data_IF_538930568063
#
_entry.id   IF_538930568063
#
_cell.length_a   1.000
_cell.length_b   1.000
_cell.length_c   1.000
_cell.angle_alpha   90.00
_cell.angle_beta   90.00
_cell.angle_gamma   90.00
#
_symmetry.space_group_name_H-M   'P 1'
#
loop_
_entity.id
_entity.type
_entity.pdbx_description
1 polymer ?
#
# COMPACT_ATOMS: atom_id res chain seq x y z
N UNK A 1 -1.13 41.52 8.22
CA UNK A 1 -1.00 41.56 6.92
C UNK A 1 -1.88 41.52 6.29
N UNK A 2 -2.24 42.03 5.22
CA UNK A 2 -3.24 41.73 3.80
C UNK A 2 -2.87 40.62 3.11
N UNK A 3 -3.51 40.15 3.15
CA UNK A 3 -3.46 39.31 2.05
C UNK A 3 -4.28 39.62 1.02
N UNK A 4 -3.15 40.02 -0.09
CA UNK A 4 -4.46 40.25 -1.77
C UNK A 4 -5.07 38.83 -1.98
N UNK A 5 -6.20 38.65 -2.46
CA UNK A 5 -6.80 37.50 -3.01
C UNK A 5 -6.36 37.93 -4.68
N UNK A 6 -4.94 37.54 -5.17
CA UNK A 6 -5.40 36.54 -6.64
C UNK A 6 -6.23 36.22 -7.05
N UNK A 7 -6.41 36.74 -8.67
CA UNK A 7 -7.48 36.02 -9.33
C UNK A 7 -6.44 35.00 -9.93
N UNK A 8 -7.22 33.63 -10.59
CA UNK A 8 -6.59 32.74 -11.28
C UNK A 8 -5.54 32.90 -12.19
N UNK A 9 -5.79 34.38 -13.22
CA UNK A 9 -5.07 34.78 -14.23
C UNK A 9 -3.91 35.36 -13.60
N UNK A 10 -4.46 36.51 -12.79
CA UNK A 10 -3.48 37.18 -11.96
C UNK A 10 -2.16 35.95 -11.61
N UNK A 11 -2.77 34.37 -10.82
CA UNK A 11 -1.59 33.95 -10.58
C UNK A 11 -1.20 33.41 -11.42
N UNK A 12 -1.86 32.73 -12.85
CA UNK A 12 -1.04 32.17 -13.67
C UNK A 12 0.25 33.27 -14.51
N UNK A 13 -0.40 34.81 -14.15
CA UNK A 13 0.81 35.98 -15.10
C UNK A 13 1.91 35.95 -14.38
N UNK A 14 1.74 35.98 -13.06
CA UNK A 14 3.12 35.93 -11.71
C UNK A 14 3.95 34.90 -11.46
N UNK A 15 3.30 33.31 -12.18
CA UNK A 15 4.16 32.31 -12.30
C UNK A 15 4.77 32.20 -13.03
N UNK A 16 3.90 33.12 -14.43
CA UNK A 16 5.04 32.79 -15.81
C UNK A 16 6.39 34.14 -15.58
N UNK A 17 5.60 35.39 -15.39
CA UNK A 17 6.51 35.82 -14.58
C UNK A 17 7.98 35.88 -13.99
N UNK A 18 7.85 34.33 -13.20
CA UNK A 18 8.93 33.74 -11.81
C UNK A 18 9.64 32.56 -12.94
N UNK A 19 8.77 32.42 -14.23
CA UNK A 19 9.81 31.41 -14.63
C UNK A 19 10.40 31.90 -15.99
N UNK A 20 10.53 33.19 -15.74
CA UNK A 20 11.26 34.27 -17.10
C UNK A 20 12.56 34.82 -16.23
N UNK A 21 12.28 35.00 -14.65
CA UNK A 21 12.99 35.37 -14.17
C UNK A 21 14.55 34.51 -14.05
N UNK A 22 15.86 35.39 -14.25
CA UNK A 22 17.26 34.71 -13.96
C UNK A 22 17.30 33.97 -12.66
N UNK A 23 16.46 34.06 -11.61
CA UNK A 23 16.66 33.55 -10.85
C UNK A 23 16.36 32.40 -10.76
N UNK A 24 14.95 31.93 -11.54
CA UNK A 24 14.60 30.72 -12.16
C UNK A 24 15.63 29.79 -12.66
N UNK A 25 16.28 30.42 -13.58
CA UNK A 25 17.16 30.17 -14.33
C UNK A 25 18.72 29.36 -13.45
N UNK A 26 19.11 30.42 -12.46
CA UNK A 26 19.78 29.74 -11.95
C UNK A 26 19.52 28.74 -10.78
N UNK A 27 18.48 28.56 -10.52
CA UNK A 27 17.99 27.38 -9.74
C UNK A 27 17.99 25.98 -10.42
N UNK A 28 17.71 26.11 -11.69
CA UNK A 28 17.59 25.21 -12.70
C UNK A 28 18.66 24.92 -13.00
N UNK A 29 19.77 25.47 -13.27
CA UNK A 29 21.21 25.18 -13.60
C UNK A 29 21.77 24.33 -12.49
N UNK A 30 21.45 25.41 -11.34
CA UNK A 30 22.48 24.55 -10.07
C UNK A 30 21.72 23.76 -9.57
N UNK A 31 20.64 22.82 -10.34
CA UNK A 31 20.31 21.37 -9.52
C UNK A 31 21.16 20.33 -9.76
N UNK A 32 21.79 20.41 -11.23
CA UNK A 32 23.24 19.35 -11.43
C UNK A 32 24.44 19.38 -10.94
N UNK A 33 24.38 20.47 -9.84
CA UNK A 33 25.51 20.86 -8.82
C UNK A 33 25.18 20.55 -7.06
N UNK A 34 23.79 19.69 -6.87
CA UNK A 34 22.88 19.88 -5.59
C UNK A 34 22.52 18.54 -5.87
N UNK A 35 22.44 17.82 -5.99
CA UNK A 35 22.20 16.14 -5.92
C UNK A 35 23.40 15.65 -5.46
N UNK A 36 23.57 15.04 -4.48
CA UNK A 36 24.29 14.65 -3.53
C UNK A 36 24.81 13.19 -4.62
N UNK A 37 26.32 13.30 -5.25
CA UNK A 37 26.71 12.20 -6.39
C UNK A 37 26.63 10.69 -4.98
N UNK A 38 25.84 9.75 -5.73
CA UNK A 38 25.36 8.31 -5.02
C UNK A 38 26.78 7.93 -4.77
N UNK A 39 27.00 7.50 -4.04
CA UNK A 39 27.96 6.41 -3.18
C UNK A 39 28.16 5.19 -4.14
N UNK A 40 29.08 5.68 -5.06
CA UNK A 40 29.48 3.90 -5.86
C UNK A 40 29.16 2.71 -4.93
N UNK A 41 28.66 1.87 -5.27
CA UNK A 41 28.17 0.35 -4.26
C UNK A 41 29.72 -0.14 -3.85
N UNK A 42 29.95 -0.25 -2.33
CA UNK A 42 31.09 -0.47 -1.78
C UNK A 42 31.44 -2.08 -2.05
N UNK A 43 32.78 -2.12 -2.63
CA UNK A 43 33.27 -3.52 -3.07
C UNK A 43 33.01 -4.61 -2.08
N UNK A 44 32.31 -5.64 -1.90
CA UNK A 44 31.98 -6.86 -1.08
C UNK A 44 33.60 -6.68 -0.24
N UNK A 45 33.55 -6.47 1.06
CA UNK A 45 34.65 -6.96 1.70
C UNK A 45 34.91 -8.44 2.13
N UNK A 46 36.35 -8.98 2.45
CA UNK A 46 36.55 -10.21 2.84
C UNK A 46 35.22 -10.78 4.00
N UNK A 47 35.00 -12.07 3.68
CA UNK A 47 34.21 -12.52 4.53
C UNK A 47 34.33 -12.82 6.09
N UNK A 48 33.93 -12.71 7.37
CA UNK A 48 34.05 -12.48 8.63
C UNK A 48 34.22 -14.18 8.93
N UNK A 49 35.54 -14.71 9.02
CA UNK A 49 36.32 -16.07 9.36
C UNK A 49 35.24 -16.34 10.70
N UNK A 50 34.61 -17.77 10.96
CA UNK A 50 34.34 -18.63 11.76
C UNK A 50 34.83 -18.70 12.82
N UNK A 51 34.47 -18.06 14.29
CA UNK A 51 35.13 -17.91 15.37
C UNK A 51 34.92 -19.39 16.01
N UNK A 52 35.75 -20.28 16.77
CA UNK A 52 35.71 -21.41 17.25
C UNK A 52 34.87 -21.29 18.67
N UNK A 53 33.91 -22.22 18.35
CA UNK A 53 32.97 -23.01 19.16
C UNK A 53 33.16 -22.96 20.65
N UNK A 54 32.24 -22.83 21.66
CA UNK A 54 32.92 -23.19 23.20
C UNK A 54 32.43 -24.75 23.40
N UNK A 55 33.68 -25.74 23.73
CA UNK A 55 33.58 -27.34 24.44
C UNK A 55 32.18 -27.87 25.04
N UNK A 56 31.03 -28.65 24.60
CA UNK A 56 30.37 -29.32 25.31
C UNK A 56 30.73 -29.52 26.52
N UNK A 57 30.28 -29.41 28.11
CA UNK A 57 30.86 -30.47 29.03
C UNK A 57 29.09 -30.85 29.37
N UNK A 58 29.34 -32.38 30.05
CA UNK A 58 28.16 -32.89 30.33
C UNK A 58 27.28 -33.11 31.54
N UNK A 59 26.75 -33.70 31.54
CA UNK A 59 25.82 -35.06 32.51
C UNK A 59 24.54 -34.10 32.67
N UNK A 60 23.49 -34.28 33.03
CA UNK A 60 22.04 -34.43 34.12
C UNK A 60 21.38 -35.33 33.04
N UNK A 61 21.13 -36.66 33.77
CA UNK A 61 20.49 -37.60 34.03
C UNK A 61 18.57 -37.36 33.85
N UNK A 62 17.87 -38.69 33.00
CA UNK A 62 16.37 -38.26 32.59
C UNK A 62 15.80 -39.66 33.81
N UNK A 63 15.02 -38.89 34.97
CA UNK A 63 14.50 -39.48 35.55
C UNK A 63 12.72 -39.40 34.86
N UNK A 64 12.26 -40.94 35.34
CA UNK A 64 11.32 -40.92 34.07
C UNK A 64 9.66 -40.59 34.56
N UNK A 65 8.83 -40.90 33.71
CA UNK A 65 7.54 -41.12 33.40
C UNK A 65 6.23 -40.92 34.18
N UNK A 66 5.15 -40.34 33.87
CA UNK A 66 3.94 -40.37 33.81
C UNK A 66 3.36 -40.15 32.77
N UNK A 67 2.18 -41.39 31.98
CA UNK A 67 1.06 -41.26 31.68
C UNK A 67 0.29 -40.63 32.26
N UNK A 68 -0.89 -40.17 31.98
CA UNK A 68 -2.40 -41.39 31.79
C UNK A 68 -3.07 -41.23 30.29
N UNK A 69 -3.42 -42.25 29.99
CA UNK A 69 -4.50 -42.56 29.20
C UNK A 69 -6.16 -42.36 29.27
N UNK A 70 -6.82 -42.87 28.41
CA UNK A 70 -7.92 -41.94 27.48
C UNK A 70 -9.06 -41.84 27.73
N UNK A 71 -9.87 -40.74 27.27
CA UNK A 71 -11.44 -40.96 27.40
C UNK A 71 -11.69 -41.35 25.63
N UNK A 72 -12.68 -41.86 25.39
CA UNK A 72 -13.28 -42.45 24.45
C UNK A 72 -14.69 -42.05 24.48
N UNK A 73 -14.81 -41.52 22.78
CA UNK A 73 -16.21 -41.76 22.37
C UNK A 73 -16.08 -41.35 20.71
N UNK A 74 -16.23 -42.52 19.69
CA UNK A 74 -17.19 -42.77 18.88
C UNK A 74 -18.30 -42.36 18.78
N UNK A 75 -18.76 -41.24 17.24
CA UNK A 75 -18.25 -42.76 16.00
C UNK A 75 -18.84 -42.21 14.91
N UNK A 76 -18.40 -43.10 13.82
CA UNK A 76 -19.02 -43.26 12.22
C UNK A 76 -19.11 -41.85 11.52
N UNK A 77 -18.41 -42.22 10.69
CA UNK A 77 -18.90 -42.99 8.98
C UNK A 77 -19.56 -42.29 8.27
N UNK A 78 -18.73 -41.79 6.79
CA UNK A 78 -19.02 -42.18 5.47
C UNK A 78 -17.87 -42.21 4.19
N UNK A 79 -17.27 -43.19 3.67
CA UNK A 79 -16.41 -42.98 2.40
C UNK A 79 -17.03 -42.53 1.80
N UNK A 80 -16.95 -42.05 0.55
CA UNK A 80 -16.89 -42.56 -0.82
C UNK A 80 -15.58 -41.52 -1.57
N UNK A 81 -15.02 -42.79 -2.23
CA UNK A 81 -13.70 -42.36 -3.18
C UNK A 81 -14.00 -42.79 -4.74
N UNK A 82 -13.89 -42.52 -5.68
CA UNK A 82 -13.44 -42.69 -6.90
C UNK A 82 -12.68 -41.31 -7.97
N UNK A 83 -11.27 -41.75 -8.06
CA UNK A 83 -10.76 -42.16 -9.21
C UNK A 83 -10.64 -41.39 -10.20
N UNK A 84 -10.08 -40.81 -10.60
CA UNK A 84 -9.16 -41.22 -11.61
C UNK A 84 -8.99 -41.12 -13.12
N UNK A 85 -8.57 -40.73 -13.98
CA UNK A 85 -7.70 -40.92 -15.65
C UNK A 85 -7.06 -39.79 -15.78
N UNK A 86 -5.53 -40.21 -15.81
CA UNK A 86 -4.78 -39.29 -17.10
C UNK A 86 -5.13 -39.62 -18.57
N UNK A 87 -4.63 -38.42 -19.39
CA UNK A 87 -4.51 -38.69 -20.67
C UNK A 87 -3.16 -37.80 -21.10
N UNK A 88 -1.92 -38.56 -21.51
CA UNK A 88 -0.91 -38.05 -22.37
C UNK A 88 -1.37 -37.48 -23.66
N UNK A 89 -1.10 -36.70 -24.51
CA UNK A 89 -0.64 -36.66 -25.87
C UNK A 89 -0.08 -35.16 -26.33
N UNK A 90 0.53 -35.28 -27.01
CA UNK A 90 1.64 -34.49 -28.00
C UNK A 90 1.15 -33.38 -28.74
N UNK A 91 1.81 -32.28 -29.41
CA UNK A 91 2.51 -32.00 -30.67
C UNK A 91 1.16 -31.29 -31.40
N UNK A 92 1.76 -30.00 -31.40
CA UNK A 92 1.94 -29.04 -32.01
C UNK A 92 1.30 -28.49 -33.12
N UNK A 93 1.23 -27.67 -33.28
CA UNK A 93 0.99 -26.60 -34.68
C UNK A 93 -0.49 -26.00 -35.40
N UNK A 94 -0.72 -24.81 -34.67
CA UNK A 94 -0.81 -23.14 -35.65
C UNK A 94 -0.84 -22.41 -35.08
N UNK A 95 -0.52 -21.02 -35.09
CA UNK A 95 -0.97 -20.12 -35.27
C UNK A 95 -1.85 -19.69 -35.97
N UNK A 96 -3.02 -19.14 -35.66
CA UNK A 96 -4.19 -18.70 -35.76
C UNK A 96 -3.77 -17.21 -34.98
N UNK A 97 -3.45 -16.45 -35.86
CA UNK A 97 -3.56 -15.13 -34.82
C UNK A 97 -4.79 -14.29 -35.37
N UNK A 98 -5.54 -14.17 -34.44
CA UNK A 98 -6.66 -13.75 -34.37
C UNK A 98 -5.95 -12.21 -34.62
N UNK A 99 -6.77 -11.28 -35.00
CA UNK A 99 -6.22 -9.88 -35.08
C UNK A 99 -6.55 -9.19 -33.40
N UNK A 100 -5.49 -8.96 -33.03
CA UNK A 100 -5.70 -8.21 -31.79
C UNK A 100 -6.67 -7.37 -32.15
N UNK A 101 -7.69 -7.11 -30.66
CA UNK A 101 -8.45 -5.63 -31.16
C UNK A 101 -7.76 -4.12 -30.96
N UNK A 102 -7.34 -3.81 -32.29
CA UNK A 102 -7.07 -2.57 -32.19
C UNK A 102 -7.97 -1.76 -31.18
N UNK A 103 -7.44 -1.48 -30.20
CA UNK A 103 -7.80 -0.07 -29.26
C UNK A 103 -7.48 0.83 -30.96
N UNK A 104 -8.25 0.60 -31.89
CA UNK A 104 -8.65 1.70 -32.59
C UNK A 104 -8.79 3.04 -31.83
N UNK A 105 -8.09 4.14 -32.34
CA UNK A 105 -8.28 5.76 -31.40
C UNK A 105 -10.06 5.38 -31.17
N UNK A 106 -10.09 5.28 -30.05
CA UNK A 106 -12.05 5.36 -29.32
C UNK A 106 -12.06 7.17 -29.90
N UNK A 107 -12.92 7.33 -30.58
CA UNK A 107 -12.92 8.05 -31.32
C UNK A 107 -12.88 9.33 -30.95
N UNK A 108 -11.88 9.84 -31.08
CA UNK A 108 -11.64 11.26 -30.65
C UNK A 108 -12.51 12.67 -30.79
N UNK A 109 -13.77 12.53 -31.24
CA UNK A 109 -15.18 13.06 -31.68
C UNK A 109 -15.97 12.72 -30.55
N UNK A 110 -16.04 11.28 -29.80
CA UNK A 110 -16.66 10.95 -28.60
C UNK A 110 -16.28 11.80 -27.74
N UNK A 111 -15.00 11.95 -27.54
CA UNK A 111 -14.66 12.43 -26.47
C UNK A 111 -14.72 13.90 -26.36
N UNK A 112 -15.19 14.68 -28.05
CA UNK A 112 -15.80 15.71 -27.31
C UNK A 112 -17.12 16.05 -27.53
N UNK A 113 -17.83 15.19 -27.66
CA UNK A 113 -18.91 14.73 -27.14
C UNK A 113 -18.88 14.73 -26.08
N UNK A 114 -18.70 14.19 -24.90
CA UNK A 114 -18.64 14.51 -23.56
C UNK A 114 -18.48 15.94 -23.01
N UNK A 115 -18.90 16.51 -21.66
CA UNK A 115 -19.18 17.58 -21.16
C UNK A 115 -17.69 17.90 -20.59
N UNK A 116 -17.02 19.10 -21.02
CA UNK A 116 -15.43 19.38 -20.37
C UNK A 116 -15.48 18.78 -18.86
N UNK A 117 -16.50 18.96 -18.14
CA UNK A 117 -16.62 18.58 -16.82
C UNK A 117 -16.34 17.29 -16.42
N UNK A 118 -17.36 16.48 -17.04
CA UNK A 118 -17.07 14.93 -17.11
C UNK A 118 -15.77 14.40 -17.78
N UNK A 119 -15.26 15.19 -18.88
CA UNK A 119 -13.71 14.72 -19.36
C UNK A 119 -12.33 15.24 -17.93
N UNK A 120 -12.52 16.25 -17.56
CA UNK A 120 -11.72 16.37 -16.45
C UNK A 120 -12.30 15.70 -15.34
N UNK A 121 -13.01 14.78 -14.52
CA UNK A 121 -13.42 14.48 -13.50
C UNK A 121 -12.93 13.39 -13.81
N UNK A 122 -12.94 12.74 -15.21
CA UNK A 122 -12.85 11.30 -15.45
C UNK A 122 -10.85 11.25 -15.89
N UNK A 123 -10.39 12.52 -16.16
CA UNK A 123 -8.91 12.59 -16.24
C UNK A 123 -8.51 12.91 -15.28
N UNK A 124 -8.62 13.51 -13.97
CA UNK A 124 -8.68 13.78 -12.54
C UNK A 124 -8.75 12.18 -12.25
N UNK A 125 -9.79 11.45 -12.30
CA UNK A 125 -9.61 10.37 -11.76
C UNK A 125 -8.65 9.13 -12.20
N UNK A 126 -8.44 9.48 -13.07
CA UNK A 126 -7.01 8.63 -13.99
C UNK A 126 -5.99 8.81 -13.51
N UNK A 127 -5.46 10.20 -12.77
CA UNK A 127 -4.63 10.57 -12.25
C UNK A 127 -4.75 9.92 -11.16
N UNK A 128 -3.07 8.78 -11.23
CA UNK A 128 -2.65 8.03 -9.67
C UNK A 128 -2.74 9.01 -9.15
N UNK A 129 -3.07 9.63 -7.87
CA UNK A 129 -2.64 10.47 -6.48
C UNK A 129 -1.07 10.49 -6.05
N UNK A 130 -0.37 11.19 -6.36
CA UNK A 130 1.27 10.77 -6.00
C UNK A 130 1.47 10.79 -4.48
N UNK A 131 2.21 9.64 -4.63
CA UNK A 131 2.55 8.84 -3.15
C UNK A 131 2.84 9.98 -2.78
N UNK A 132 2.56 10.40 -1.15
CA UNK A 132 2.97 11.33 -0.25
C UNK A 132 4.60 11.54 -0.53
N UNK A 133 5.46 12.34 -0.99
CA UNK A 133 6.96 12.42 -0.87
C UNK A 133 7.05 12.45 0.27
N UNK A 134 7.40 11.49 1.34
CA UNK A 134 8.30 11.84 2.92
C UNK A 134 8.51 10.42 3.48
N UNK A 135 9.70 10.09 3.10
CA UNK A 135 10.39 8.91 3.76
C UNK A 135 10.35 7.72 3.15
N UNK A 136 10.76 6.85 2.10
CA UNK A 136 10.59 5.58 2.14
C UNK A 136 10.15 4.93 3.05
N UNK A 137 9.05 3.70 3.19
CA UNK A 137 8.45 2.80 3.93
C UNK A 137 10.35 1.90 4.09
N UNK A 138 10.41 1.23 5.74
CA UNK A 138 11.62 0.33 5.53
C UNK A 138 10.53 -0.97 4.75
N UNK A 139 11.70 -0.99 3.68
CA UNK A 139 11.24 -2.46 3.19
C UNK A 139 10.27 -3.47 3.56
N UNK A 140 10.42 -4.90 2.63
CA UNK A 140 9.78 -5.01 2.90
C UNK A 140 10.06 -6.55 4.35
N UNK A 141 11.78 -6.41 5.20
CA UNK A 141 11.84 -6.78 6.61
C UNK A 141 11.50 -6.00 7.80
N UNK A 142 11.08 -4.71 6.84
CA UNK A 142 10.26 -3.85 7.82
C UNK A 142 8.54 -3.83 8.24
N UNK A 143 8.38 -4.80 6.95
CA UNK A 143 7.31 -5.54 7.52
C UNK A 143 6.76 -6.28 8.61
N UNK A 144 7.48 -7.40 8.86
CA UNK A 144 7.79 -8.29 9.59
C UNK A 144 7.94 -7.62 11.35
N UNK A 145 8.84 -6.64 11.00
CA UNK A 145 9.12 -6.11 12.61
C UNK A 145 8.56 -5.58 13.21
N UNK A 146 8.41 -5.76 14.71
CA UNK A 146 7.86 -5.30 15.48
C UNK A 146 7.62 -3.38 15.49
N UNK A 147 6.20 -3.20 15.79
CA UNK A 147 5.91 -1.46 15.19
C UNK A 147 6.95 -0.45 16.16
N UNK A 148 7.12 -1.32 17.67
CA UNK A 148 7.99 -0.39 18.56
C UNK A 148 9.45 0.02 18.06
N UNK A 149 10.05 -0.75 16.76
CA UNK A 149 11.38 -0.60 16.46
C UNK A 149 11.39 1.01 15.58
N UNK A 150 10.31 0.84 15.12
CA UNK A 150 10.02 2.01 14.16
C UNK A 150 9.74 3.60 15.21
N UNK A 151 9.39 3.29 16.46
CA UNK A 151 8.36 4.25 17.29
C UNK A 151 9.80 5.68 17.23
N UNK A 152 10.92 5.41 16.85
CA UNK A 152 12.02 6.43 17.22
C UNK A 152 11.86 7.48 15.68
N UNK A 153 11.15 6.80 14.56
CA UNK A 153 10.93 7.87 13.78
C UNK A 153 9.91 8.57 13.98
N UNK A 154 8.71 9.09 15.07
CA UNK A 154 8.07 9.65 15.23
C UNK A 154 8.25 10.99 15.89
N UNK A 155 9.43 11.09 16.41
CA UNK A 155 10.38 12.16 17.08
C UNK A 155 10.51 13.68 16.50
N UNK A 156 9.31 14.25 16.45
CA UNK A 156 9.31 16.01 15.96
C UNK A 156 8.17 15.74 14.23
N UNK A 157 7.79 15.00 14.26
CA UNK A 157 6.84 15.32 13.32
C UNK A 157 5.28 16.02 13.46
N UNK A 158 5.06 16.76 12.68
CA UNK A 158 3.98 17.41 12.20
C UNK A 158 2.67 16.13 12.39
N UNK A 159 1.52 16.90 12.76
CA UNK A 159 0.46 16.02 12.25
C UNK A 159 0.06 16.23 10.62
N UNK A 160 -0.79 15.38 10.24
CA UNK A 160 -1.15 15.02 9.01
C UNK A 160 -2.39 15.49 8.47
N UNK A 161 -2.43 15.66 7.49
CA UNK A 161 -4.36 15.70 6.90
C UNK A 161 -4.56 13.91 6.75
N UNK A 162 -5.65 13.60 7.51
CA UNK A 162 -6.77 12.93 6.50
C UNK A 162 -6.39 11.76 5.62
N UNK A 163 -6.27 12.99 4.77
CA UNK A 163 -6.10 12.47 2.98
C UNK A 163 -4.49 11.79 2.82
N UNK A 164 -3.71 12.58 3.25
CA UNK A 164 -2.46 12.49 3.38
C UNK A 164 -1.83 11.08 4.08
N UNK A 165 -2.81 10.76 4.95
CA UNK A 165 -2.05 9.33 6.52
C UNK A 165 -3.36 8.46 5.20
N UNK A 166 -4.08 8.58 4.71
CA UNK A 166 -5.15 7.48 3.58
C UNK A 166 -3.65 6.92 2.50
N UNK A 167 -3.31 8.39 2.45
CA UNK A 167 -1.96 7.73 0.78
C UNK A 167 -0.87 6.78 1.82
N UNK A 168 -0.20 7.44 2.86
CA UNK A 168 0.48 6.01 3.81
C UNK A 168 -0.01 4.80 3.93
N UNK A 169 -1.09 4.78 4.27
CA UNK A 169 -2.34 3.44 4.37
C UNK A 169 -1.86 2.57 3.08
N UNK A 170 -2.32 3.49 1.79
CA UNK A 170 -2.21 2.52 0.62
C UNK A 170 -1.10 2.73 0.23
N UNK A 171 0.29 3.44 0.43
CA UNK A 171 1.60 3.08 0.07
C UNK A 171 1.94 1.42 0.81
N UNK A 172 1.69 1.35 2.22
CA UNK A 172 1.91 0.12 3.01
C UNK A 172 1.06 -1.05 2.33
N UNK A 173 -0.10 -1.11 1.89
CA UNK A 173 -0.26 -2.18 1.40
C UNK A 173 -0.50 -2.42 -0.38
N UNK A 174 0.27 -1.56 -0.61
CA UNK A 174 1.34 -1.81 -2.12
C UNK A 174 2.42 -2.67 -1.70
N UNK A 175 3.75 -2.24 -0.34
CA UNK A 175 4.92 -2.54 -0.70
C UNK A 175 4.72 -3.75 0.30
N UNK A 176 3.74 -3.68 1.57
CA UNK A 176 3.84 -5.13 2.33
C UNK A 176 2.44 -5.67 2.13
N UNK A 177 1.91 -5.62 1.07
CA UNK A 177 0.46 -6.68 0.53
C UNK A 177 -0.43 -6.13 1.67
N UNK A 178 -1.60 -6.46 1.15
CA UNK A 178 -2.63 -6.89 1.34
C UNK A 178 -3.65 -7.81 1.97
N UNK A 179 -4.24 -8.56 3.13
CA UNK A 179 -4.68 -9.52 3.60
C UNK A 179 -5.96 -9.03 3.73
N UNK A 180 -7.32 -9.85 3.97
CA UNK A 180 -8.89 -10.09 3.79
C UNK A 180 -8.55 -11.43 5.07
N UNK A 181 -8.03 -11.81 5.67
CA UNK A 181 -8.04 -13.39 6.61
C UNK A 181 -6.73 -13.67 6.99
N UNK A 182 -6.38 -14.30 8.82
CA UNK A 182 -7.78 -14.24 9.12
C UNK A 182 -8.15 -13.00 9.91
N UNK A 183 -8.65 -12.52 10.92
CA UNK A 183 -9.36 -11.51 11.65
C UNK A 183 -7.92 -10.33 12.35
N UNK A 184 -6.74 -10.08 11.63
CA UNK A 184 -5.53 -10.16 12.41
C UNK A 184 -5.09 -8.65 11.49
N UNK A 185 -4.88 -7.21 12.21
CA UNK A 185 -4.17 -6.26 11.93
C UNK A 185 -3.30 -6.84 10.94
N UNK A 186 -2.40 -8.19 11.16
CA UNK A 186 -1.08 -7.77 9.95
C UNK A 186 -0.82 -9.88 10.01
N UNK A 187 -0.51 -10.33 9.27
CA UNK A 187 -0.02 -12.02 9.37
C UNK A 187 1.07 -11.79 9.45
N UNK A 188 1.69 -13.62 9.08
CA UNK A 188 2.82 -13.66 9.43
C UNK A 188 3.87 -13.10 8.57
N UNK A 189 3.76 -12.51 6.92
CA UNK A 189 4.00 -12.10 5.99
C UNK A 189 4.30 -11.25 6.24
N UNK A 190 3.66 -10.09 7.25
CA UNK A 190 3.63 -8.73 6.93
C UNK A 190 2.66 -8.10 6.40
N UNK A 191 1.59 -8.56 5.88
CA UNK A 191 0.19 -7.67 4.92
C UNK A 191 -0.27 -7.32 6.33
N UNK A 192 -1.09 -6.09 5.21
CA UNK A 192 -2.22 -5.49 6.43
C UNK A 192 -3.73 -5.49 5.32
N UNK A 193 -4.46 -5.75 6.99
CA UNK A 193 -5.95 -5.30 6.42
C UNK A 193 -6.34 -3.69 6.45
N UNK A 194 -6.91 -3.31 6.06
CA UNK A 194 -7.02 -1.87 5.87
C UNK A 194 -6.79 -0.86 7.40
N UNK A 195 -7.23 -1.40 8.28
CA UNK A 195 -7.49 -0.77 9.28
C UNK A 195 -6.27 -1.41 10.21
N UNK A 196 -5.30 -2.24 9.55
CA UNK A 196 -3.92 -2.79 9.62
C UNK A 196 -2.98 -1.93 9.45
N UNK A 197 -2.98 -1.29 8.08
CA UNK A 197 -2.74 0.05 6.98
C UNK A 197 -2.82 1.07 7.77
N UNK A 198 -3.79 1.74 7.90
CA UNK A 198 -3.95 2.95 9.31
C UNK A 198 -2.93 2.79 10.18
N UNK A 199 -3.43 1.91 10.76
CA UNK A 199 -2.82 1.70 12.34
C UNK A 199 -1.19 2.11 11.96
N UNK A 200 -0.41 1.27 11.16
CA UNK A 200 0.72 1.11 10.94
C UNK A 200 1.24 2.57 10.58
N UNK A 201 0.83 3.32 9.54
CA UNK A 201 0.74 4.45 9.07
C UNK A 201 1.13 5.56 10.42
N UNK A 202 0.13 5.47 11.33
CA UNK A 202 0.60 6.20 13.02
C UNK A 202 1.36 5.60 13.27
N UNK A 203 1.55 4.44 13.60
CA UNK A 203 2.74 3.75 14.06
C UNK A 203 4.34 4.00 13.83
N UNK A 204 4.36 4.08 12.72
CA UNK A 204 5.55 4.91 11.96
C UNK A 204 5.80 6.14 11.62
N UNK A 205 4.97 7.31 12.43
CA UNK A 205 4.53 8.55 12.84
C UNK A 205 4.27 9.55 11.71
N UNK A 206 3.36 8.54 11.08
CA UNK A 206 2.25 9.58 9.99
C UNK A 206 1.17 9.86 10.76
N UNK A 207 1.06 11.19 11.11
CA UNK A 207 -0.41 11.58 11.67
C UNK A 207 -0.47 10.95 13.03
N UNK A 208 -1.70 11.71 13.66
CA UNK A 208 -1.75 11.45 15.14
C UNK A 208 -2.59 10.45 15.25
N UNK A 209 -3.25 10.24 16.28
CA UNK A 209 -4.25 8.94 16.77
C UNK A 209 -5.79 9.58 16.34
N UNK A 210 -5.97 10.73 16.30
CA UNK A 210 -6.89 11.94 15.93
C UNK A 210 -6.81 11.87 14.24
N UNK A 211 -5.79 12.09 13.52
CA UNK A 211 -5.67 12.07 12.37
C UNK A 211 -6.26 10.70 11.75
N UNK A 212 -5.52 9.50 12.22
CA UNK A 212 -5.86 7.78 12.04
C UNK A 212 -7.51 8.16 12.01
N UNK A 213 -8.03 8.52 13.04
CA UNK A 213 -9.60 8.09 13.59
C UNK A 213 -10.46 8.92 12.46
N UNK A 214 -10.02 10.28 12.05
CA UNK A 214 -10.52 10.96 11.20
C UNK A 214 -10.30 9.99 9.32
N UNK A 215 -9.40 9.62 9.66
CA UNK A 215 -8.89 8.45 8.25
C UNK A 215 -10.36 7.60 8.06
N UNK A 216 -10.32 6.99 9.03
CA UNK A 216 -10.92 5.92 9.10
C UNK A 216 -12.42 6.29 9.00
N UNK A 217 -13.22 7.45 9.24
CA UNK A 217 -14.59 7.85 9.21
C UNK A 217 -14.78 8.56 7.87
N UNK A 218 -13.59 8.77 7.41
CA UNK A 218 -13.77 8.75 5.63
C UNK A 218 -13.66 7.74 4.88
N UNK A 219 -13.18 6.38 5.21
CA UNK A 219 -13.62 5.48 4.84
C UNK A 219 -14.75 4.64 5.05
N UNK A 220 -15.34 5.08 6.20
CA UNK A 220 -16.98 4.63 6.47
C UNK A 220 -17.68 5.43 5.74
N UNK A 221 -17.75 6.78 5.15
CA UNK A 221 -18.54 7.49 4.64
C UNK A 221 -18.26 7.13 3.08
N UNK A 222 -17.13 6.94 2.70
CA UNK A 222 -17.03 6.19 1.16
C UNK A 222 -17.81 4.86 1.05
N UNK A 223 -17.03 3.75 1.93
CA UNK A 223 -18.18 2.18 2.15
C UNK A 223 -19.39 2.57 1.94
N UNK A 224 -20.09 3.51 3.14
CA UNK A 224 -21.40 4.33 2.67
C UNK A 224 -22.04 4.65 1.50
N UNK A 225 -21.15 5.60 0.63
CA UNK A 225 -21.20 6.08 -0.50
C UNK A 225 -21.71 4.91 -1.69
N UNK A 226 -20.67 3.56 -1.12
CA UNK A 226 -21.00 2.24 -2.40
C UNK A 226 -21.91 1.36 -1.93
N UNK A 227 -22.60 1.86 -1.21
CA UNK A 227 -23.93 0.70 -0.70
C UNK A 227 -23.77 0.16 0.73
N UNK A 228 -22.20 -0.14 0.97
CA UNK A 228 -21.91 -0.76 2.20
C UNK A 228 -22.44 -0.12 3.65
N UNK A 229 -22.98 -0.66 4.61
CA UNK A 229 -23.52 -0.22 5.52
C UNK A 229 -22.62 -0.47 7.01
N UNK A 230 -21.82 -1.42 6.81
CA UNK A 230 -21.25 -2.19 7.97
C UNK A 230 -19.54 -1.32 8.44
N UNK A 231 -19.04 -2.02 9.37
CA UNK A 231 -17.86 -1.52 9.69
C UNK A 231 -16.83 -2.25 8.34
N UNK A 232 -15.50 -1.53 8.26
CA UNK A 232 -14.15 -1.38 7.64
C UNK A 232 -14.17 -2.80 7.55
N UNK A 233 -14.20 -3.55 8.77
CA UNK A 233 -13.50 -4.91 9.33
C UNK A 233 -14.49 -5.87 8.89
N UNK A 234 -15.59 -5.74 8.64
CA UNK A 234 -16.54 -6.78 7.79
C UNK A 234 -16.48 -6.97 5.92
N UNK A 235 -16.19 -5.43 5.97
CA UNK A 235 -16.31 -5.27 4.26
C UNK A 235 -14.76 -5.50 4.05
N UNK A 236 -14.05 -5.58 4.38
CA UNK A 236 -12.32 -6.12 4.41
C UNK A 236 -11.95 -7.67 4.59
N UNK A 237 -13.31 -8.52 4.79
CA UNK A 237 -13.74 -9.95 5.32
C UNK A 237 -14.48 -10.39 4.12
N UNK A 238 -15.28 -9.36 3.43
CA UNK A 238 -16.53 -10.22 2.19
C UNK A 238 -16.04 -10.87 1.28
N UNK A 239 -16.21 -12.32 1.39
CA UNK A 239 -15.47 -12.92 -0.07
C UNK A 239 -15.57 -12.77 -1.09
N UNK A 240 -14.69 -13.00 -1.86
CA UNK A 240 -14.39 -12.03 -3.25
C UNK A 240 -13.74 -11.12 -2.90
N UNK A 241 -13.78 -9.99 -2.11
CA UNK A 241 -12.64 -8.91 -2.02
C UNK A 241 -11.48 -9.48 -2.16
N UNK A 242 -10.94 -8.72 -3.20
CA UNK A 242 -9.47 -8.62 -3.53
C UNK A 242 -8.20 -7.34 -3.14
N UNK A 243 -7.15 -7.39 -3.45
CA UNK A 243 -6.60 -6.74 -3.18
C UNK A 243 -6.89 -4.73 -3.96
N UNK A 244 -6.95 -5.31 -5.03
CA UNK A 244 -7.20 -4.08 -5.95
C UNK A 244 -8.07 -4.21 -5.47
N UNK A 245 -9.58 -4.03 -5.22
CA UNK A 245 -10.84 -3.58 -4.37
C UNK A 245 -10.58 -2.76 -3.06
N UNK A 246 -9.60 -2.98 -2.76
CA UNK A 246 -8.74 -2.35 -1.40
C UNK A 246 -8.24 -0.87 -1.63
N UNK A 247 -7.30 -1.19 -2.44
CA UNK A 247 -6.25 0.08 -3.24
C UNK A 247 -7.57 1.23 -3.80
N UNK A 248 -8.65 0.52 -4.13
CA UNK A 248 -9.95 1.68 -5.13
C UNK A 248 -10.42 2.37 -4.16
N UNK A 249 -10.89 1.52 -3.66
CA UNK A 249 -11.74 2.03 -1.95
C UNK A 249 -10.77 3.29 -1.31
N UNK A 250 -9.62 2.78 -0.94
CA UNK A 250 -8.51 3.80 -0.29
C UNK A 250 -8.19 5.36 -1.56
N UNK A 251 -8.22 4.75 -2.82
CA UNK A 251 -7.96 5.92 -3.92
C UNK A 251 -9.08 6.53 -4.22
N UNK A 252 -10.65 6.28 -3.96
CA UNK A 252 -11.69 7.00 -3.88
C UNK A 252 -11.93 7.80 -2.55
N UNK A 253 -11.70 7.23 -1.45
CA UNK A 253 -11.25 7.95 -0.43
C UNK A 253 -10.29 9.18 0.01
N UNK A 254 -9.14 8.98 -0.76
CA UNK A 254 -8.09 10.12 -0.57
C UNK A 254 -8.81 11.10 -1.33
N UNK A 255 -9.28 10.68 -2.55
CA UNK A 255 -10.12 12.23 -3.66
C UNK A 255 -10.71 12.66 -2.61
N UNK A 256 -12.03 11.97 -2.02
CA UNK A 256 -12.82 12.49 -1.59
C UNK A 256 -12.49 13.28 -0.10
N UNK A 257 -11.72 13.15 0.70
CA UNK A 257 -10.99 13.58 1.75
C UNK A 257 -10.46 14.92 1.07
N UNK A 258 -9.07 14.47 0.23
CA UNK A 258 -8.43 15.90 -0.46
C UNK A 258 -9.16 17.12 -0.84
N UNK A 259 -10.27 16.67 -1.58
CA UNK A 259 -12.02 17.83 -2.16
C UNK A 259 -12.07 18.30 -1.10
N UNK A 260 -12.56 17.33 0.48
CA UNK A 260 -13.19 18.40 1.49
C UNK A 260 -11.74 19.20 2.06
N UNK A 261 -10.70 19.35 1.79
CA UNK A 261 -9.64 19.85 2.11
C UNK A 261 -9.00 19.03 3.69
N UNK A 262 -9.37 17.85 3.39
CA UNK A 262 -9.16 17.10 5.34
C UNK A 262 -7.93 16.03 4.14
#
# INVERSE_FOLDING_TARGET
MKTLYLTPDQLDAQVSHLHDTAAWQDIITGWEHTAPEAPLPAKPGPAPRPEPGPESEPGRKPGPESKPEPESASASASASASASASAKGSATRALDRAPAPTRDSADWRDLLSVPVDQLIDESVRALATPPPRERRLPGRLGAVLPERLHSWRRIGQPDVRPSVHLGYARQILVEWGWQNTPYRLRDARGARCLCGALLTAHRLGYGSLDTMDRAGAWLITELRSQGWTGLIGPWNRHPGRTAADALSLLDATIRRASHAGH
#
